data_IF_578930338977
#
_entry.id   IF_578930338977
#
_cell.length_a   1.000
_cell.length_b   1.000
_cell.length_c   1.000
_cell.angle_alpha   90.00
_cell.angle_beta   90.00
_cell.angle_gamma   90.00
#
_symmetry.space_group_name_H-M   'P 1'
#
loop_
_entity.id
_entity.type
_entity.pdbx_description
1 polymer ?
#
# COMPACT_ATOMS: atom_id res chain seq x y z
N UNK A 1 8.56 42.98 -35.43
CA UNK A 1 9.34 42.42 -33.95
C UNK A 1 9.10 41.38 -33.79
N UNK A 2 10.20 41.01 -33.26
CA UNK A 2 10.73 39.62 -33.26
C UNK A 2 10.38 38.63 -31.87
N UNK A 3 9.74 37.35 -32.29
CA UNK A 3 9.49 36.61 -31.40
C UNK A 3 10.62 35.96 -30.81
N UNK A 4 11.05 35.85 -29.51
CA UNK A 4 12.51 34.72 -28.82
C UNK A 4 11.65 33.92 -28.71
N UNK A 5 12.33 32.40 -29.59
CA UNK A 5 11.79 31.21 -28.94
C UNK A 5 12.54 30.46 -27.90
N UNK A 6 12.42 30.08 -26.59
CA UNK A 6 13.31 29.22 -25.29
C UNK A 6 13.63 28.36 -26.15
N UNK A 7 14.61 27.66 -26.44
CA UNK A 7 14.55 25.82 -26.29
C UNK A 7 15.30 25.59 -25.09
N UNK A 8 14.34 24.29 -24.29
CA UNK A 8 15.03 23.60 -23.12
C UNK A 8 15.93 22.92 -23.76
N UNK A 9 16.99 22.68 -23.06
CA UNK A 9 18.19 21.87 -23.52
C UNK A 9 17.76 20.57 -22.55
N UNK A 10 17.59 19.78 -22.93
CA UNK A 10 17.90 18.24 -22.06
C UNK A 10 18.89 18.05 -22.01
N UNK A 11 19.45 18.07 -20.88
CA UNK A 11 21.04 17.16 -19.93
C UNK A 11 20.88 15.89 -20.02
N UNK A 12 21.29 15.27 -20.89
CA UNK A 12 21.86 13.82 -20.64
C UNK A 12 22.99 13.55 -20.19
N UNK A 13 22.67 13.11 -18.92
CA UNK A 13 24.16 12.66 -18.28
C UNK A 13 24.92 11.63 -18.41
N UNK A 14 25.66 11.31 -19.77
CA UNK A 14 26.50 9.63 -19.58
C UNK A 14 27.20 9.70 -18.42
N UNK A 15 26.92 8.30 -17.85
CA UNK A 15 28.28 8.02 -16.98
C UNK A 15 29.22 6.81 -17.61
N UNK A 16 30.23 7.29 -17.44
CA UNK A 16 31.65 6.83 -17.85
C UNK A 16 31.58 5.66 -16.99
N UNK A 17 31.85 4.22 -17.65
CA UNK A 17 32.48 3.03 -17.30
C UNK A 17 34.19 3.27 -17.09
N UNK A 18 35.03 3.43 -16.29
CA UNK A 18 36.20 2.92 -15.75
C UNK A 18 36.29 1.58 -15.79
N UNK A 19 36.68 0.63 -16.52
CA UNK A 19 37.21 -0.85 -16.35
C UNK A 19 38.62 -0.35 -15.74
N UNK A 20 38.96 -1.18 -14.51
CA UNK A 20 40.40 -1.39 -13.96
C UNK A 20 40.39 -2.39 -13.55
N UNK A 21 41.54 -2.88 -14.78
CA UNK A 21 41.82 -4.46 -15.30
C UNK A 21 43.18 -4.78 -13.86
N UNK A 22 42.87 -5.74 -13.32
CA UNK A 22 43.96 -6.18 -12.71
C UNK A 22 44.61 -7.95 -12.82
N UNK A 23 45.90 -8.29 -12.10
CA UNK A 23 46.13 -9.22 -13.09
C UNK A 23 46.04 -10.48 -12.52
N UNK A 24 46.12 -11.67 -13.48
CA UNK A 24 45.67 -13.13 -12.94
C UNK A 24 46.99 -13.60 -12.16
N UNK A 25 46.57 -13.69 -10.93
CA UNK A 25 47.57 -15.37 -10.49
C UNK A 25 47.31 -16.27 -10.02
N UNK A 26 47.59 -17.34 -10.39
CA UNK A 26 46.99 -18.69 -10.58
C UNK A 26 47.86 -19.36 -8.57
N UNK A 27 46.55 -19.93 -8.43
CA UNK A 27 46.71 -20.78 -7.68
C UNK A 27 45.89 -22.07 -7.23
N UNK A 28 45.88 -23.40 -7.15
CA UNK A 28 45.56 -24.70 -7.24
C UNK A 28 44.27 -25.12 -6.73
N UNK A 29 43.11 -25.79 -7.45
CA UNK A 29 42.14 -26.46 -6.61
C UNK A 29 42.28 -27.26 -5.47
N UNK A 30 41.29 -27.43 -4.62
CA UNK A 30 40.39 -28.42 -4.21
C UNK A 30 39.08 -27.88 -3.53
N UNK A 31 38.04 -29.55 -4.04
CA UNK A 31 36.71 -29.31 -4.26
C UNK A 31 35.59 -29.50 -2.83
N UNK A 32 34.50 -28.82 -3.02
CA UNK A 32 33.71 -29.00 -2.09
C UNK A 32 33.06 -28.03 -1.62
N UNK A 33 31.68 -27.06 -2.09
CA UNK A 33 30.99 -27.28 -1.49
C UNK A 33 30.39 -26.09 -2.78
N UNK A 34 28.87 -26.49 -3.12
CA UNK A 34 27.86 -26.02 -4.01
C UNK A 34 27.17 -25.25 -3.02
N UNK A 35 27.68 -23.68 -2.89
CA UNK A 35 26.63 -22.72 -2.50
C UNK A 35 25.95 -22.15 -3.29
N UNK A 36 24.65 -22.73 -3.48
CA UNK A 36 23.70 -21.51 -4.58
C UNK A 36 23.19 -20.19 -4.00
N UNK A 37 24.36 -19.78 -4.83
CA UNK A 37 23.55 -17.83 -4.49
C UNK A 37 22.47 -17.82 -4.81
N UNK A 38 21.46 -17.50 -4.57
CA UNK A 38 19.95 -17.30 -5.01
C UNK A 38 20.46 -15.69 -4.96
N UNK A 39 20.39 -15.71 -6.76
CA UNK A 39 20.42 -14.38 -6.89
C UNK A 39 19.14 -13.53 -6.85
N UNK A 40 19.03 -13.06 -5.59
CA UNK A 40 17.62 -12.23 -6.16
C UNK A 40 17.90 -11.06 -6.39
N UNK A 41 17.64 -10.75 -8.32
CA UNK A 41 17.64 -9.71 -8.81
C UNK A 41 17.20 -8.25 -8.22
N UNK A 42 17.67 -7.37 -6.89
CA UNK A 42 16.93 -6.44 -6.53
C UNK A 42 16.62 -5.11 -7.69
N UNK A 43 15.73 -5.83 -8.41
CA UNK A 43 14.94 -4.79 -9.21
C UNK A 43 14.95 -3.42 -8.46
N UNK A 44 14.99 -2.53 -9.35
CA UNK A 44 15.68 -1.23 -8.59
C UNK A 44 13.84 -0.99 -8.92
N UNK A 45 13.23 -0.86 -7.65
CA UNK A 45 11.79 0.33 -7.62
C UNK A 45 11.96 1.74 -8.58
N UNK A 46 11.28 1.13 -9.63
CA UNK A 46 10.86 3.03 -9.74
C UNK A 46 10.29 3.65 -9.10
N UNK A 47 10.94 5.21 -9.02
CA UNK A 47 10.65 6.04 -7.97
C UNK A 47 9.39 6.58 -8.73
N UNK A 48 7.92 5.80 -8.18
CA UNK A 48 6.94 7.01 -8.34
C UNK A 48 6.87 8.62 -7.89
N UNK A 49 6.85 9.32 -9.08
CA UNK A 49 6.75 10.67 -9.22
C UNK A 49 5.77 11.00 -9.83
N UNK A 50 5.00 11.76 -8.48
CA UNK A 50 4.40 12.35 -8.12
C UNK A 50 3.87 13.64 -9.45
N UNK A 51 2.23 13.46 -10.36
CA UNK A 51 2.61 14.24 -11.42
C UNK A 51 2.34 15.66 -11.34
N UNK A 52 2.25 16.62 -12.01
CA UNK A 52 2.05 18.06 -11.53
C UNK A 52 0.49 18.16 -11.38
N UNK A 53 -0.53 17.39 -12.05
CA UNK A 53 -1.44 17.68 -12.60
C UNK A 53 -1.79 16.41 -12.73
N UNK A 54 -3.21 15.65 -12.47
CA UNK A 54 -3.87 14.85 -12.65
C UNK A 54 -5.21 14.64 -13.19
N UNK A 55 -5.69 14.33 -14.72
CA UNK A 55 -7.11 14.50 -15.09
C UNK A 55 -8.07 13.45 -14.83
N UNK A 56 -9.35 14.18 -14.25
CA UNK A 56 -10.32 13.87 -13.72
C UNK A 56 -11.35 12.62 -14.80
N UNK A 57 -10.78 11.52 -15.29
CA UNK A 57 -10.69 11.21 -16.22
C UNK A 57 -10.82 9.02 -16.02
N UNK A 58 -11.58 8.48 -16.73
CA UNK A 58 -11.63 7.19 -16.66
C UNK A 58 -10.00 6.10 -17.09
N UNK A 59 -8.99 6.79 -17.29
CA UNK A 59 -7.53 6.45 -17.18
C UNK A 59 -7.42 6.85 -16.09
N UNK A 60 -6.95 7.67 -15.87
CA UNK A 60 -6.57 8.26 -14.42
C UNK A 60 -7.66 7.60 -13.16
N UNK A 61 -8.80 7.84 -12.68
CA UNK A 61 -9.78 7.04 -11.82
C UNK A 61 -10.48 6.33 -12.50
N UNK A 62 -10.75 5.01 -12.62
CA UNK A 62 -11.33 4.32 -13.49
C UNK A 62 -12.18 4.10 -12.70
N UNK A 63 -12.98 3.68 -11.55
CA UNK A 63 -14.50 3.66 -11.25
C UNK A 63 -14.93 5.21 -11.11
N UNK A 64 -16.09 5.06 -11.43
CA UNK A 64 -16.85 6.13 -11.89
C UNK A 64 -17.07 6.62 -10.30
N UNK A 65 -17.75 6.10 -9.83
CA UNK A 65 -18.00 6.49 -8.40
C UNK A 65 -17.32 7.43 -7.64
N UNK A 66 -15.58 6.65 -7.44
CA UNK A 66 -14.61 6.95 -7.29
C UNK A 66 -14.25 8.60 -8.04
N UNK A 67 -14.32 8.46 -9.53
CA UNK A 67 -14.13 9.39 -10.02
C UNK A 67 -15.07 10.59 -9.74
N UNK A 68 -16.29 10.47 -9.42
CA UNK A 68 -17.04 11.54 -9.44
C UNK A 68 -16.80 11.70 -7.30
N UNK A 69 -16.79 10.99 -7.36
CA UNK A 69 -15.96 11.64 -5.74
C UNK A 69 -15.56 12.80 -5.55
N UNK A 70 -14.05 12.11 -6.20
CA UNK A 70 -12.66 13.09 -6.51
C UNK A 70 -12.78 14.85 -6.99
N UNK A 71 -13.70 15.14 -7.90
CA UNK A 71 -14.11 16.49 -8.40
C UNK A 71 -14.44 17.45 -7.11
N UNK A 72 -14.50 16.89 -6.14
CA UNK A 72 -14.57 18.09 -4.99
C UNK A 72 -13.41 18.36 -5.14
N UNK A 73 -12.56 18.08 -5.22
CA UNK A 73 -11.19 18.43 -4.63
C UNK A 73 -10.45 19.11 -6.14
N UNK A 74 -11.11 18.85 -7.01
CA UNK A 74 -11.14 20.23 -8.17
C UNK A 74 -11.39 21.63 -7.94
N UNK A 75 -10.77 22.43 -7.00
CA UNK A 75 -11.16 23.76 -6.52
C UNK A 75 -11.59 24.62 -7.72
N UNK A 76 -11.08 24.61 -8.64
CA UNK A 76 -10.79 25.92 -9.53
C UNK A 76 -11.61 25.84 -10.92
N UNK A 77 -12.16 24.04 -10.83
CA UNK A 77 -13.48 23.68 -12.06
C UNK A 77 -12.70 23.15 -13.16
N UNK A 78 -11.45 22.71 -12.99
CA UNK A 78 -10.54 23.14 -14.60
C UNK A 78 -10.54 20.99 -14.75
N UNK A 79 -11.02 20.29 -14.21
CA UNK A 79 -11.25 19.31 -15.17
C UNK A 79 -9.90 18.05 -14.35
N UNK A 80 -9.02 18.86 -13.59
CA UNK A 80 -8.10 18.41 -13.44
C UNK A 80 -8.03 18.45 -12.00
N UNK A 81 -6.91 17.83 -11.28
CA UNK A 81 -6.34 17.53 -10.40
C UNK A 81 -4.96 17.79 -9.95
N UNK A 82 -4.61 19.37 -9.37
CA UNK A 82 -3.28 19.83 -9.32
C UNK A 82 -2.30 19.62 -8.15
N UNK A 83 -0.81 19.21 -7.77
CA UNK A 83 -0.63 18.61 -6.50
C UNK A 83 -1.02 19.11 -5.63
N UNK A 84 -1.26 20.99 -6.10
CA UNK A 84 -1.08 21.29 -4.38
C UNK A 84 -2.89 21.00 -4.14
N UNK A 85 -3.74 20.64 -4.73
CA UNK A 85 -5.26 20.03 -4.73
C UNK A 85 -5.18 19.01 -3.70
N UNK A 86 -4.50 17.93 -4.63
CA UNK A 86 -4.28 16.75 -4.29
C UNK A 86 -3.08 16.38 -2.54
N UNK A 87 -2.48 17.24 -2.57
CA UNK A 87 -1.84 17.80 -1.20
C UNK A 87 -2.40 18.27 0.02
N UNK A 88 -3.56 18.56 -0.35
CA UNK A 88 -4.69 19.36 0.81
C UNK A 88 -5.50 17.95 1.05
N UNK A 89 -5.46 16.64 0.21
CA UNK A 89 -6.28 15.26 0.76
C UNK A 89 -5.64 14.85 1.70
N UNK A 90 -6.02 14.48 3.50
CA UNK A 90 -6.07 13.84 3.82
C UNK A 90 -6.72 12.86 4.44
N UNK A 91 -7.89 12.97 3.60
CA UNK A 91 -8.93 11.75 4.37
C UNK A 91 -9.86 11.68 2.73
N UNK A 92 -9.82 9.97 2.64
CA UNK A 92 -10.73 9.90 1.52
C UNK A 92 -12.33 9.31 2.23
N UNK A 93 -13.20 9.10 2.47
CA UNK A 93 -14.62 8.51 2.69
C UNK A 93 -15.56 8.24 2.06
N UNK A 94 -15.61 7.45 1.18
CA UNK A 94 -16.54 7.47 0.47
C UNK A 94 -17.97 6.36 1.18
N UNK A 95 -19.15 7.34 0.09
CA UNK A 95 -20.60 6.56 0.61
C UNK A 95 -20.03 5.20 0.87
N UNK A 96 -21.29 4.56 1.67
CA UNK A 96 -21.43 3.28 1.46
C UNK A 96 -22.33 3.20 -0.03
N UNK A 97 -22.02 1.75 -0.23
CA UNK A 97 -22.64 1.12 -1.53
C UNK A 97 -22.47 1.76 -2.40
N UNK A 98 -21.28 2.58 -2.52
CA UNK A 98 -20.24 3.18 -3.48
C UNK A 98 -19.85 2.23 -4.32
N UNK A 99 -19.65 1.88 -5.99
CA UNK A 99 -18.78 1.27 -6.80
C UNK A 99 -17.58 1.55 -7.44
N UNK A 100 -16.66 1.29 -6.16
CA UNK A 100 -15.54 1.28 -6.85
C UNK A 100 -14.59 -0.01 -6.86
N UNK A 101 -14.63 -1.08 -7.37
CA UNK A 101 -13.98 -1.72 -7.54
C UNK A 101 -12.23 -2.19 -8.36
N UNK A 102 -11.56 -1.09 -8.20
CA UNK A 102 -10.48 -0.82 -8.31
C UNK A 102 -9.76 -0.15 -7.04
N UNK A 103 -10.46 0.99 -7.14
CA UNK A 103 -10.23 2.35 -6.24
C UNK A 103 -8.55 3.49 -7.14
N UNK A 104 -8.65 2.76 -8.48
CA UNK A 104 -7.26 3.20 -9.35
C UNK A 104 -7.53 5.13 -8.99
N UNK A 105 -6.20 5.26 -8.77
CA UNK A 105 -6.34 6.39 -8.80
C UNK A 105 -5.92 7.07 -7.34
N UNK A 106 -5.99 6.56 -6.60
CA UNK A 106 -5.98 6.40 -4.92
C UNK A 106 -4.11 7.02 -5.08
N UNK A 107 -3.20 6.16 -5.76
CA UNK A 107 -1.80 6.54 -5.63
C UNK A 107 -1.73 7.94 -5.74
N UNK A 108 -2.26 8.78 -6.39
CA UNK A 108 -2.02 9.91 -6.59
C UNK A 108 -2.11 10.95 -4.93
N UNK A 109 -2.86 10.99 -4.49
CA UNK A 109 -3.01 11.58 -2.84
C UNK A 109 -1.98 10.97 -2.14
N UNK A 110 -0.78 11.52 -1.73
CA UNK A 110 0.49 11.25 -1.09
C UNK A 110 0.34 11.62 0.18
N UNK A 111 -1.08 12.45 0.70
CA UNK A 111 -0.49 13.06 1.76
C UNK A 111 -1.94 12.03 2.55
N UNK A 112 -2.40 11.37 1.95
CA UNK A 112 -3.51 10.83 2.83
C UNK A 112 -3.25 10.07 3.64
N UNK A 113 -3.55 10.21 5.02
CA UNK A 113 -3.56 9.55 6.50
C UNK A 113 -4.82 8.56 6.39
N UNK A 114 -6.06 9.09 6.27
CA UNK A 114 -6.96 8.10 6.36
C UNK A 114 -7.86 7.49 4.91
N UNK A 115 -8.09 6.49 4.17
CA UNK A 115 -8.50 6.09 3.84
C UNK A 115 -10.11 4.66 4.45
N UNK A 116 -11.11 5.18 4.15
CA UNK A 116 -12.31 4.71 4.28
C UNK A 116 -13.20 4.28 3.20
N UNK A 117 -13.49 3.01 2.50
CA UNK A 117 -13.92 2.40 1.25
C UNK A 117 -14.39 0.83 2.01
N UNK A 118 -14.99 0.91 3.22
CA UNK A 118 -15.74 0.09 3.60
C UNK A 118 -16.96 -0.35 2.74
N UNK A 119 -17.63 -1.44 2.44
CA UNK A 119 -18.83 -1.81 1.52
C UNK A 119 -18.96 -0.60 0.48
N UNK A 120 -17.90 -1.09 -0.34
CA UNK A 120 -17.78 -0.35 -1.92
C UNK A 120 -17.20 -1.21 -2.84
N UNK A 121 -17.56 -2.05 -2.56
CA UNK A 121 -17.30 -3.40 -4.14
C UNK A 121 -16.15 -3.67 -4.34
N UNK A 122 -15.11 -3.29 -3.60
CA UNK A 122 -13.39 -3.28 -3.87
C UNK A 122 -13.30 -4.66 -3.90
N UNK A 123 -12.71 -4.34 -5.20
CA UNK A 123 -11.79 -6.14 -5.37
C UNK A 123 -10.16 -6.33 -5.84
N UNK A 124 -9.57 -5.33 -5.85
CA UNK A 124 -8.54 -4.52 -5.48
C UNK A 124 -8.27 -3.17 -5.34
N UNK A 125 -7.11 -2.99 -4.09
CA UNK A 125 -6.90 -2.33 -3.74
C UNK A 125 -5.04 -2.19 -2.93
N UNK A 126 -4.76 -0.94 -4.18
CA UNK A 126 -3.14 -0.69 -3.85
C UNK A 126 -2.93 0.68 -3.36
N UNK A 127 -2.75 0.55 -2.10
CA UNK A 127 -2.22 1.58 -1.37
C UNK A 127 -0.32 1.71 -0.93
N UNK A 128 -0.02 1.20 -1.80
CA UNK A 128 1.32 1.22 -1.67
C UNK A 128 2.25 2.35 -1.88
N UNK A 129 1.37 3.38 -2.54
CA UNK A 129 1.83 4.94 -2.58
C UNK A 129 1.59 5.84 -1.63
N UNK A 130 0.56 5.61 -0.67
CA UNK A 130 0.04 6.38 0.57
C UNK A 130 0.88 6.15 1.36
N UNK A 131 2.06 6.59 1.87
CA UNK A 131 2.62 5.99 2.53
C UNK A 131 2.65 6.96 3.93
N UNK A 132 1.81 7.70 3.94
CA UNK A 132 1.07 8.65 5.26
C UNK A 132 0.11 7.92 5.80
N UNK A 133 -0.33 6.58 5.29
CA UNK A 133 -1.78 6.22 5.61
C UNK A 133 -1.24 5.68 7.42
N UNK A 134 -2.56 6.05 7.94
CA UNK A 134 -2.91 5.73 9.49
C UNK A 134 -3.97 4.80 9.36
N UNK A 135 -4.97 5.11 8.76
CA UNK A 135 -6.35 4.44 8.84
C UNK A 135 -6.71 3.82 7.61
N UNK A 136 -6.88 2.98 7.40
CA UNK A 136 -7.15 1.67 6.38
C UNK A 136 -8.70 1.01 6.99
N UNK A 137 -9.80 1.85 6.89
CA UNK A 137 -10.62 0.38 6.82
C UNK A 137 -11.60 0.23 5.32
N UNK A 138 -11.50 -0.97 5.45
CA UNK A 138 -11.82 -1.46 3.78
C UNK A 138 -12.46 -3.08 4.44
N UNK A 139 -13.03 -3.16 5.20
CA UNK A 139 -14.01 -3.86 5.86
C UNK A 139 -14.98 -4.13 4.60
N UNK A 140 -16.08 -5.28 4.90
CA UNK A 140 -17.26 -5.73 3.66
C UNK A 140 -17.39 -5.44 2.28
N UNK A 141 -16.21 -5.52 2.02
CA UNK A 141 -15.22 -5.86 0.23
C UNK A 141 -15.45 -7.01 -0.04
N UNK A 142 -14.70 -7.38 -1.48
CA UNK A 142 -14.47 -8.02 -2.23
C UNK A 142 -12.82 -8.64 -2.27
N UNK A 143 -11.82 -8.03 -1.98
CA UNK A 143 -10.67 -8.30 -1.95
C UNK A 143 -10.00 -9.49 -1.19
N UNK A 144 -9.24 -10.74 -2.28
CA UNK A 144 -8.70 -11.51 -2.41
C UNK A 144 -7.05 -10.96 -1.94
N UNK A 145 -6.84 -10.18 -1.59
CA UNK A 145 -5.76 -10.09 -1.46
C UNK A 145 -5.27 -8.66 -1.27
N UNK A 146 -4.20 -8.35 0.52
CA UNK A 146 -4.08 -6.82 0.41
C UNK A 146 -2.91 -7.02 0.97
N UNK A 147 -2.19 -5.93 0.70
CA UNK A 147 -0.99 -5.41 1.03
C UNK A 147 -0.75 -4.13 1.46
N UNK A 148 -0.17 -4.52 3.23
CA UNK A 148 0.11 -2.73 3.73
C UNK A 148 1.26 -2.78 4.14
N UNK A 149 2.14 -3.56 3.50
CA UNK A 149 3.82 -3.53 3.60
C UNK A 149 4.50 -2.43 3.47
N UNK A 150 3.81 -1.21 2.66
CA UNK A 150 4.54 -0.06 2.74
C UNK A 150 3.72 1.03 3.72
N UNK A 151 2.63 0.51 4.11
CA UNK A 151 1.88 1.74 5.17
C UNK A 151 2.53 1.64 6.43
N UNK A 152 3.62 1.71 6.48
CA UNK A 152 4.39 1.12 7.99
C UNK A 152 3.70 2.28 9.13
N UNK A 153 3.13 3.81 8.75
CA UNK A 153 2.21 4.56 9.73
C UNK A 153 0.66 3.90 10.36
N UNK A 154 0.45 2.97 9.42
CA UNK A 154 -0.87 1.96 10.08
C UNK A 154 -0.63 1.61 11.38
N UNK A 155 -2.06 2.60 11.92
CA UNK A 155 -2.52 2.44 13.41
C UNK A 155 -3.80 1.61 13.39
N UNK A 156 -4.72 1.84 12.51
CA UNK A 156 -6.24 0.96 12.65
C UNK A 156 -6.34 0.27 10.97
N UNK A 157 -6.50 -0.95 11.04
CA UNK A 157 -6.91 -1.54 10.12
C UNK A 157 -7.99 -2.65 9.91
N UNK A 158 -8.61 -2.05 9.33
CA UNK A 158 -10.52 -2.85 9.42
C UNK A 158 -10.66 -3.38 8.29
N UNK A 159 -10.16 -5.03 7.75
CA UNK A 159 -10.17 -5.38 6.63
C UNK A 159 -11.14 -6.55 6.32
N UNK A 160 -12.06 -6.99 7.58
CA UNK A 160 -13.04 -8.30 7.50
C UNK A 160 -14.14 -8.24 6.77
N UNK A 161 -14.84 -9.07 7.06
CA UNK A 161 -15.90 -9.11 5.68
C UNK A 161 -15.56 -9.32 4.14
N UNK A 162 -14.00 -10.00 4.25
CA UNK A 162 -13.38 -9.88 2.56
C UNK A 162 -12.77 -11.58 2.18
N UNK A 163 -12.60 -11.76 1.20
CA UNK A 163 -11.82 -13.27 0.63
C UNK A 163 -10.47 -13.32 1.54
N UNK A 164 -10.07 -12.92 1.90
CA UNK A 164 -8.57 -12.94 2.37
C UNK A 164 -8.15 -14.16 2.93
N UNK A 165 -7.52 -14.76 2.22
CA UNK A 165 -6.80 -16.39 2.68
C UNK A 165 -5.80 -15.85 3.41
N UNK A 166 -4.86 -14.96 3.45
CA UNK A 166 -3.46 -14.58 4.15
C UNK A 166 -3.75 -13.44 4.67
N UNK A 167 -2.82 -12.75 5.46
CA UNK A 167 -2.70 -11.25 5.87
C UNK A 167 -1.44 -11.12 6.30
N UNK A 168 -0.18 -9.97 5.45
CA UNK A 168 0.50 -9.56 6.59
C UNK A 168 0.62 -8.29 7.04
N UNK A 169 1.06 -8.32 8.52
CA UNK A 169 0.79 -6.76 8.81
C UNK A 169 2.48 -6.87 9.49
N UNK A 170 3.21 -7.57 9.30
CA UNK A 170 4.72 -7.58 10.14
C UNK A 170 5.66 -6.25 10.50
N UNK A 171 5.04 -5.94 9.09
CA UNK A 171 5.60 -3.98 8.68
C UNK A 171 4.83 -3.21 9.22
N UNK A 172 3.87 -3.66 10.00
CA UNK A 172 3.01 -2.45 10.64
C UNK A 172 3.36 -2.62 12.12
N UNK A 173 4.43 -1.94 12.01
CA UNK A 173 4.71 -1.94 14.04
C UNK A 173 3.98 -1.06 14.48
N UNK A 174 3.44 0.12 14.29
CA UNK A 174 2.40 1.01 14.76
C UNK A 174 1.29 0.70 14.99
N UNK A 175 1.05 -0.60 14.58
CA UNK A 175 -0.43 -1.17 14.35
C UNK A 175 -1.18 -1.32 15.70
N UNK A 176 -2.16 -0.48 16.19
CA UNK A 176 -3.43 -0.43 17.59
C UNK A 176 -4.28 -1.32 17.42
N UNK A 177 -4.67 -0.81 16.25
CA UNK A 177 -6.29 -1.80 16.11
C UNK A 177 -6.05 -2.95 14.89
N UNK A 178 -6.78 -4.20 15.10
CA UNK A 178 -7.01 -4.89 13.75
C UNK A 178 -8.19 -5.34 14.16
N UNK A 179 -8.91 -5.70 13.22
CA UNK A 179 -10.35 -6.38 12.59
C UNK A 179 -10.06 -6.88 11.49
N UNK A 180 -10.18 -8.31 11.28
CA UNK A 180 -9.96 -9.13 10.43
C UNK A 180 -11.41 -10.09 10.20
N UNK A 181 -11.77 -9.92 11.16
CA UNK A 181 -12.94 -10.95 11.39
C UNK A 181 -13.85 -11.12 10.03
N UNK A 182 -14.19 -12.71 9.92
CA UNK A 182 -15.69 -13.06 9.08
C UNK A 182 -15.12 -13.34 8.06
N UNK A 183 -13.38 -13.79 7.53
CA UNK A 183 -13.20 -13.33 6.12
C UNK A 183 -13.95 -14.59 5.37
N UNK A 184 -14.32 -14.59 4.47
CA UNK A 184 -15.34 -15.38 3.48
C UNK A 184 -14.48 -16.90 2.78
N UNK A 185 -13.15 -16.50 2.81
CA UNK A 185 -12.49 -17.53 2.02
C UNK A 185 -11.49 -17.86 3.47
N UNK A 186 -11.76 -17.71 4.60
CA UNK A 186 -11.26 -18.05 5.97
C UNK A 186 -9.95 -17.58 6.17
N UNK A 187 -9.69 -17.07 6.76
CA UNK A 187 -7.67 -16.82 7.13
C UNK A 187 -7.45 -18.13 8.31
N UNK A 188 -6.72 -18.69 7.49
CA UNK A 188 -6.07 -19.81 8.20
C UNK A 188 -4.79 -19.88 9.56
N UNK A 189 -4.09 -18.28 8.94
CA UNK A 189 -3.23 -18.22 9.97
C UNK A 189 -2.79 -16.91 10.01
N UNK A 190 -2.21 -16.08 11.21
CA UNK A 190 -2.42 -14.79 11.35
C UNK A 190 -1.16 -14.75 12.43
N UNK A 191 -0.03 -13.92 11.93
CA UNK A 191 1.16 -13.52 12.68
C UNK A 191 0.90 -11.94 13.27
N UNK A 192 1.07 -11.84 14.69
CA UNK A 192 0.89 -10.62 15.02
C UNK A 192 1.90 -10.16 15.87
N UNK A 193 2.87 -10.65 15.95
CA UNK A 193 4.25 -11.04 16.85
C UNK A 193 4.98 -10.16 16.89
N UNK A 194 5.05 -9.18 15.70
CA UNK A 194 5.65 -7.46 15.52
C UNK A 194 4.52 -6.61 15.95
N UNK A 195 3.69 -6.42 15.97
CA UNK A 195 2.43 -5.42 16.47
C UNK A 195 2.46 -5.46 18.09
N UNK A 196 3.13 -5.02 18.37
CA UNK A 196 3.97 -4.97 19.88
C UNK A 196 2.40 -3.67 20.22
N UNK A 197 1.99 -2.88 19.97
CA UNK A 197 1.64 -1.47 19.89
C UNK A 197 0.05 -2.11 19.92
N UNK A 198 -0.22 -3.26 19.65
CA UNK A 198 -1.60 -3.57 19.33
C UNK A 198 -2.76 -3.83 20.28
N UNK A 199 -3.70 -2.80 20.36
CA UNK A 199 -4.32 -2.87 21.52
C UNK A 199 -5.72 -3.46 21.56
N UNK A 200 -6.19 -3.76 20.28
CA UNK A 200 -7.23 -4.34 20.03
C UNK A 200 -6.84 -4.97 18.65
N UNK A 201 -7.67 -6.68 18.84
CA UNK A 201 -7.77 -7.66 18.43
C UNK A 201 -8.98 -7.98 17.84
N UNK A 202 -9.31 -8.41 16.23
CA UNK A 202 -10.30 -9.00 16.25
C UNK A 202 -9.87 -10.01 14.78
N UNK A 203 -10.47 -10.93 15.11
CA UNK A 203 -10.07 -12.03 14.33
C UNK A 203 -11.20 -13.39 14.71
N UNK A 204 -12.06 -13.04 14.79
CA UNK A 204 -13.48 -14.08 14.85
C UNK A 204 -13.84 -14.78 13.28
N UNK A 205 -14.58 -15.87 13.72
CA UNK A 205 -14.92 -16.26 12.14
C UNK A 205 -14.27 -16.67 10.94
N UNK A 206 -13.06 -17.08 11.75
CA UNK A 206 -11.88 -17.13 10.61
C UNK A 206 -11.67 -18.54 10.71
N UNK A 207 -10.53 -19.41 10.04
CA UNK A 207 -10.01 -20.67 9.94
C UNK A 207 -8.68 -20.76 10.60
N UNK A 208 -8.43 -19.71 11.81
CA UNK A 208 -7.37 -20.28 12.86
C UNK A 208 -7.44 -21.24 13.91
N UNK A 209 -6.67 -21.99 14.05
CA UNK A 209 -6.34 -22.95 14.88
C UNK A 209 -5.71 -22.33 15.94
N UNK A 210 -5.02 -21.88 15.65
CA UNK A 210 -3.98 -21.22 17.34
C UNK A 210 -3.77 -19.85 16.82
N UNK A 211 -3.60 -18.83 17.57
CA UNK A 211 -2.91 -17.55 17.69
C UNK A 211 -2.35 -17.35 18.85
N UNK A 212 -0.89 -16.94 18.17
CA UNK A 212 -0.01 -16.58 19.46
C UNK A 212 -0.05 -15.16 19.88
N UNK A 213 -0.36 -14.67 20.85
CA UNK A 213 -0.48 -13.06 21.45
C UNK A 213 0.44 -12.69 22.47
N UNK A 214 1.38 -13.42 22.78
CA UNK A 214 2.25 -13.35 23.47
C UNK A 214 3.34 -12.27 23.41
N UNK A 215 3.50 -11.61 22.29
CA UNK A 215 4.36 -10.88 22.25
C UNK A 215 3.51 -9.57 22.09
N UNK A 216 2.42 -8.98 22.35
CA UNK A 216 1.13 -7.91 22.26
C UNK A 216 0.60 -7.64 23.93
N UNK A 217 1.61 -6.97 24.25
CA UNK A 217 1.50 -6.95 25.95
C UNK A 217 0.47 -5.65 25.77
N UNK A 218 0.37 -4.50 25.25
CA UNK A 218 -0.98 -3.49 25.17
C UNK A 218 -2.40 -4.10 24.66
N UNK A 219 -2.67 -5.46 24.64
CA UNK A 219 -3.89 -5.91 24.16
C UNK A 219 -4.81 -5.72 25.18
N UNK A 220 -6.14 -5.31 25.53
CA UNK A 220 -6.99 -5.07 26.58
C UNK A 220 -7.46 -6.33 26.43
N UNK A 221 -7.45 -6.83 27.81
CA UNK A 221 -8.21 -7.97 28.44
C UNK A 221 -9.53 -8.51 27.48
N UNK A 222 -10.39 -7.55 27.60
CA UNK A 222 -12.23 -8.08 27.61
C UNK A 222 -11.87 -8.38 25.89
N UNK A 223 -11.40 -8.14 24.78
CA UNK A 223 -11.36 -7.87 23.55
C UNK A 223 -10.76 -9.08 22.88
N UNK A 224 -10.20 -9.86 23.58
CA UNK A 224 -9.43 -11.40 23.11
C UNK A 224 -10.58 -12.12 22.77
N UNK A 225 -11.32 -11.51 21.76
CA UNK A 225 -12.34 -12.56 20.15
C UNK A 225 -11.13 -13.12 19.70
N UNK A 226 -10.71 -14.54 20.19
CA UNK A 226 -10.08 -15.63 19.54
C UNK A 226 -10.63 -16.89 20.00
N UNK A 227 -11.18 -17.24 18.04
CA UNK A 227 -11.52 -18.33 17.39
C UNK A 227 -13.41 -18.41 17.68
#
# INVERSE_FOLDING_TARGET
MRKKSTRLLSAALAACMMLSVLPVGAFAAEPGAEEQENGASAQAEEEFVQPESVEINSTNFQDTDFQNYVKQYDKDGNGSLSLEERNKVTTIELPDGSNCPTMKGIEYFPELVTLKCSNTHVRSLDVSKNLKLETLWCNWNNLEQLDVSKNKALKDLRCGDNYLTTLNVSQNEALEWLSANDMRSKLNSLDVSYNKALKHLECTKNGLTSLDVSSNEALEQDRKSVV
#
